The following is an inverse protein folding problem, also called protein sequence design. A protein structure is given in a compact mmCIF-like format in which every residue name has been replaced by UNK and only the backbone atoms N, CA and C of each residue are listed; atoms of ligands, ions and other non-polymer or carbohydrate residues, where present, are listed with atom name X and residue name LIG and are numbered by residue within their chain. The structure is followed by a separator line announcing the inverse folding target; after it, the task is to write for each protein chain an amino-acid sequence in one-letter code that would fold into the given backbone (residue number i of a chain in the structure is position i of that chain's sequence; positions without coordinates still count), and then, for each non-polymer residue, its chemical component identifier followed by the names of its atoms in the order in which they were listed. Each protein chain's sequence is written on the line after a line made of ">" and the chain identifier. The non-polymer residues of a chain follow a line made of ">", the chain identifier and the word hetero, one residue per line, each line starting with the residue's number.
data_IF_425207664690
#
_entry.id   IF_425207664690
#
_cell.length_a   1.000
_cell.length_b   1.000
_cell.length_c   1.000
_cell.angle_alpha   90.00
_cell.angle_beta   90.00
_cell.angle_gamma   90.00
#
_symmetry.space_group_name_H-M   'P 1'
#
loop_
_entity.id
_entity.type
_entity.pdbx_description
1 polymer ?
#
# COMPACT_ATOMS: atom_id res chain seq x y z
N UNK A 1 34.72 -23.87 -33.34
CA UNK A 1 34.15 -22.78 -32.06
C UNK A 1 33.90 -21.96 -31.76
N UNK A 2 33.51 -20.99 -33.11
CA UNK A 2 32.46 -19.56 -33.33
C UNK A 2 31.33 -19.76 -33.20
N UNK A 3 30.82 -21.42 -34.16
CA UNK A 3 29.61 -21.92 -34.27
C UNK A 3 29.11 -22.23 -33.06
N UNK A 4 29.73 -23.22 -32.19
CA UNK A 4 29.02 -23.24 -30.99
C UNK A 4 28.64 -22.66 -29.73
N UNK A 5 29.48 -21.05 -29.92
CA UNK A 5 29.60 -20.16 -29.04
C UNK A 5 28.08 -19.60 -29.62
N UNK A 6 27.64 -19.75 -30.74
CA UNK A 6 26.31 -18.94 -31.45
C UNK A 6 25.47 -19.38 -30.94
N UNK A 7 25.34 -20.92 -30.79
CA UNK A 7 24.36 -22.12 -30.54
C UNK A 7 23.70 -21.35 -28.52
N UNK A 8 24.95 -21.43 -27.92
CA UNK A 8 24.93 -21.40 -26.76
C UNK A 8 24.13 -20.12 -26.39
N UNK A 9 24.80 -19.19 -27.28
CA UNK A 9 23.93 -17.89 -26.90
C UNK A 9 22.73 -17.84 -27.62
N UNK A 10 21.52 -18.05 -28.22
CA UNK A 10 20.33 -17.72 -28.31
C UNK A 10 19.80 -19.22 -28.07
N UNK A 11 20.19 -20.07 -27.49
CA UNK A 11 20.07 -20.81 -26.39
C UNK A 11 19.73 -20.40 -25.05
N UNK A 12 20.35 -19.77 -24.30
CA UNK A 12 20.14 -18.51 -23.15
C UNK A 12 19.19 -17.55 -23.48
N UNK A 13 19.64 -16.90 -25.16
CA UNK A 13 18.13 -15.95 -25.06
C UNK A 13 16.73 -16.51 -24.96
N UNK A 14 16.93 -17.49 -25.77
CA UNK A 14 15.24 -17.94 -25.78
C UNK A 14 14.64 -18.94 -24.29
N UNK A 15 15.62 -18.79 -23.56
CA UNK A 15 15.21 -18.76 -21.77
C UNK A 15 14.77 -17.76 -21.28
N UNK A 16 15.30 -16.67 -21.78
CA UNK A 16 15.32 -14.81 -21.08
C UNK A 16 14.15 -14.50 -21.57
N UNK A 17 13.15 -14.81 -22.69
CA UNK A 17 12.07 -14.54 -23.43
C UNK A 17 11.11 -15.69 -23.07
N UNK A 18 10.82 -16.27 -22.41
CA UNK A 18 10.07 -16.81 -22.00
C UNK A 18 8.46 -16.21 -21.29
N UNK A 19 7.69 -16.36 -21.63
CA UNK A 19 6.80 -15.66 -21.01
C UNK A 19 6.33 -15.89 -19.48
N UNK A 20 6.45 -15.40 -18.12
CA UNK A 20 6.25 -15.49 -16.94
C UNK A 20 5.07 -16.55 -17.17
N UNK A 21 4.38 -17.70 -18.07
CA UNK A 21 3.68 -17.93 -17.60
C UNK A 21 3.24 -18.01 -16.32
N UNK A 22 2.34 -17.66 -15.97
CA UNK A 22 1.43 -17.84 -14.30
C UNK A 22 1.50 -19.19 -13.81
N UNK A 23 2.85 -19.57 -13.07
CA UNK A 23 3.14 -21.35 -12.65
C UNK A 23 1.76 -21.21 -11.61
N UNK A 24 0.70 -22.00 -11.76
CA UNK A 24 0.16 -21.94 -10.65
C UNK A 24 1.25 -23.06 -9.21
N UNK A 25 1.37 -22.00 -8.42
CA UNK A 25 2.05 -22.80 -7.54
C UNK A 25 1.44 -23.74 -6.77
N UNK A 26 1.44 -24.85 -7.05
CA UNK A 26 1.02 -25.88 -6.00
C UNK A 26 2.26 -26.02 -4.99
N UNK A 27 1.50 -25.46 -3.78
CA UNK A 27 1.82 -25.08 -2.47
C UNK A 27 1.23 -26.39 -1.52
N UNK A 28 0.59 -27.01 -1.91
CA UNK A 28 -0.01 -28.70 -1.45
C UNK A 28 1.27 -29.40 -0.69
N UNK A 29 2.32 -29.38 -1.24
CA UNK A 29 3.35 -30.31 -0.78
C UNK A 29 4.26 -29.54 0.10
N UNK A 30 4.09 -28.02 0.58
CA UNK A 30 4.80 -27.60 1.40
C UNK A 30 4.29 -27.89 2.82
N UNK A 31 5.79 -27.90 4.10
CA UNK A 31 5.49 -28.16 5.25
C UNK A 31 5.01 -26.94 6.14
N UNK A 32 4.76 -26.54 7.24
CA UNK A 32 4.06 -25.34 7.92
C UNK A 32 5.38 -23.83 7.43
N UNK A 33 6.51 -24.87 8.04
CA UNK A 33 7.83 -23.98 8.07
C UNK A 33 8.37 -23.64 6.95
N UNK A 34 8.00 -24.24 5.38
CA UNK A 34 8.21 -24.27 4.28
C UNK A 34 7.89 -22.69 3.46
N UNK A 35 6.10 -22.91 4.13
CA UNK A 35 5.24 -21.96 3.72
C UNK A 35 5.68 -20.75 4.78
N UNK A 36 5.96 -20.65 5.76
CA UNK A 36 6.38 -19.36 6.50
C UNK A 36 7.83 -19.14 5.67
N UNK A 37 8.53 -19.62 5.25
CA UNK A 37 9.31 -19.55 4.74
C UNK A 37 9.55 -18.75 2.91
N UNK A 38 8.56 -19.37 2.83
CA UNK A 38 8.17 -18.88 1.30
C UNK A 38 7.27 -17.25 1.43
N UNK A 39 6.63 -17.32 2.53
CA UNK A 39 5.63 -15.81 2.90
C UNK A 39 6.54 -14.81 3.08
N UNK A 40 7.60 -15.05 3.84
CA UNK A 40 8.85 -14.49 4.22
C UNK A 40 9.47 -13.79 2.83
N UNK A 41 10.07 -14.42 2.17
CA UNK A 41 10.47 -14.24 0.74
C UNK A 41 9.72 -13.71 -0.18
N UNK A 42 8.74 -13.59 0.01
CA UNK A 42 7.68 -13.00 -0.77
C UNK A 42 7.47 -11.57 -0.28
N UNK A 43 7.12 -11.46 1.13
CA UNK A 43 7.44 -9.83 1.59
C UNK A 43 8.28 -9.36 1.29
N UNK A 44 9.80 -10.10 1.45
CA UNK A 44 11.29 -9.53 1.25
C UNK A 44 10.74 -8.69 -0.45
N UNK A 45 10.56 -9.27 -1.29
CA UNK A 45 10.14 -9.25 -2.49
C UNK A 45 9.18 -7.96 -2.66
N UNK A 46 8.17 -8.11 -2.05
CA UNK A 46 7.05 -6.85 -1.86
C UNK A 46 7.92 -5.64 -1.72
N UNK A 47 8.16 -5.82 -0.60
CA UNK A 47 9.29 -4.84 0.51
C UNK A 47 10.06 -4.23 -0.36
N UNK A 48 10.90 -4.18 -1.48
CA UNK A 48 12.14 -4.72 -2.51
C UNK A 48 11.85 -4.10 -3.62
N UNK A 49 10.10 -4.11 -3.77
CA UNK A 49 9.56 -3.74 -5.60
C UNK A 49 9.85 -2.30 -5.63
N UNK A 50 9.96 -2.18 -6.95
CA UNK A 50 9.56 -0.20 -7.19
C UNK A 50 8.52 -0.11 -7.09
N UNK A 51 7.35 -0.60 -6.83
CA UNK A 51 6.01 -0.35 -6.88
C UNK A 51 5.28 -0.11 -5.12
N UNK A 52 6.25 -1.04 -4.33
CA UNK A 52 6.25 -0.77 -3.21
C UNK A 52 6.76 1.19 -2.82
N UNK A 53 6.62 1.69 -3.33
CA UNK A 53 6.48 3.18 -2.78
C UNK A 53 5.53 3.91 -1.75
N UNK A 54 6.31 4.50 -1.16
CA UNK A 54 5.99 5.56 0.41
C UNK A 54 5.65 6.69 -0.58
N UNK A 55 4.27 7.15 -0.60
CA UNK A 55 3.98 8.45 -1.20
C UNK A 55 3.50 9.43 -0.69
N UNK A 56 4.25 10.66 -0.71
CA UNK A 56 3.95 12.00 0.26
C UNK A 56 3.11 12.98 -0.68
N UNK A 57 1.30 12.56 0.54
CA UNK A 57 0.30 13.50 -0.63
C UNK A 57 0.06 14.89 0.14
N UNK A 58 -0.35 15.87 -0.39
CA UNK A 58 -0.02 17.40 0.26
C UNK A 58 -1.37 17.21 0.96
N UNK A 59 -1.88 18.22 2.15
CA UNK A 59 -3.27 18.49 2.28
C UNK A 59 -4.02 18.73 1.09
N UNK A 60 -5.30 18.77 1.14
CA UNK A 60 -5.92 18.79 0.06
C UNK A 60 -7.21 17.79 -0.16
N UNK A 61 -8.15 18.01 -1.05
CA UNK A 61 -9.29 17.10 -1.20
C UNK A 61 -9.15 16.07 -2.59
N UNK A 62 -9.35 14.48 -2.49
CA UNK A 62 -8.63 13.96 -3.54
C UNK A 62 -10.05 12.68 -3.61
N UNK A 63 -9.88 12.51 -4.75
CA UNK A 63 -10.93 11.53 -5.72
C UNK A 63 -9.88 10.33 -5.63
N UNK A 64 -10.70 8.91 -5.12
CA UNK A 64 -9.78 8.00 -4.99
C UNK A 64 -10.44 7.37 -6.60
N UNK A 65 -9.56 6.84 -6.89
CA UNK A 65 -9.45 6.23 -8.08
C UNK A 65 -8.85 7.18 -9.62
N UNK A 66 -9.32 8.60 -9.17
CA UNK A 66 -8.67 9.60 -10.33
C UNK A 66 -7.31 9.61 -9.24
N UNK A 67 -7.22 10.59 -8.61
CA UNK A 67 -6.26 11.27 -7.55
C UNK A 67 -5.17 10.26 -7.00
N UNK A 68 -5.59 9.30 -6.19
CA UNK A 68 -5.25 8.48 -5.24
C UNK A 68 -6.12 7.12 -5.77
N UNK A 69 -5.22 5.89 -6.14
CA UNK A 69 -5.20 4.64 -6.33
C UNK A 69 -6.23 3.90 -5.36
N UNK A 70 -7.16 3.62 -5.90
CA UNK A 70 -8.00 2.59 -4.91
C UNK A 70 -7.04 1.27 -4.20
N UNK A 71 -7.38 0.59 -2.89
CA UNK A 71 -6.73 -0.09 -2.68
C UNK A 71 -6.70 -0.01 -0.78
N UNK A 72 -5.96 -0.85 -0.38
CA UNK A 72 -5.36 -1.10 1.01
C UNK A 72 -4.22 0.00 1.33
N UNK A 73 -4.48 0.99 2.01
CA UNK A 73 -3.39 1.68 2.73
C UNK A 73 -3.22 2.05 3.76
N UNK A 74 -1.86 1.98 4.56
CA UNK A 74 -1.65 2.73 5.94
C UNK A 74 -1.23 3.88 5.54
N UNK A 75 -1.70 4.44 6.76
CA UNK A 75 -1.62 6.19 6.67
C UNK A 75 -0.71 6.65 7.57
N UNK A 76 0.21 7.56 7.80
CA UNK A 76 0.89 8.28 8.76
C UNK A 76 0.72 10.07 8.48
N UNK A 77 0.82 10.70 9.15
CA UNK A 77 1.68 11.62 9.32
C UNK A 77 3.11 11.74 9.44
N UNK A 78 3.82 12.66 8.62
CA UNK A 78 5.69 12.45 8.85
C UNK A 78 6.00 13.09 10.09
N UNK A 79 7.22 12.85 10.01
CA UNK A 79 7.69 12.81 11.51
C UNK A 79 7.89 14.06 12.19
N UNK A 80 7.19 14.10 13.43
CA UNK A 80 6.98 15.61 14.12
C UNK A 80 5.91 16.09 13.85
N UNK A 81 5.06 15.94 12.80
CA UNK A 81 3.97 16.72 12.79
C UNK A 81 2.59 15.85 12.62
N UNK A 82 1.32 16.08 12.74
CA UNK A 82 0.26 15.26 12.51
C UNK A 82 -0.88 15.83 11.43
N UNK A 83 -1.47 15.20 11.27
CA UNK A 83 -2.82 15.56 10.03
C UNK A 83 -3.87 14.84 10.42
N UNK A 84 -4.81 15.25 9.89
CA UNK A 84 -6.59 15.06 10.10
C UNK A 84 -6.55 14.48 8.37
N UNK A 85 -6.84 13.61 8.32
CA UNK A 85 -7.44 12.46 7.68
C UNK A 85 -9.32 11.83 7.36
N UNK A 86 -10.20 12.33 6.82
CA UNK A 86 -11.25 12.05 6.25
C UNK A 86 -11.41 11.14 5.00
N UNK A 87 -12.46 10.28 5.44
CA UNK A 87 -12.64 9.32 4.05
C UNK A 87 -14.42 9.07 4.24
N UNK A 88 -15.02 9.41 2.86
CA UNK A 88 -16.28 8.92 2.63
C UNK A 88 -16.82 9.06 1.19
N UNK A 89 -17.59 8.85 0.67
CA UNK A 89 -18.46 8.67 -0.59
C UNK A 89 -19.39 10.09 -0.72
N UNK A 90 -19.16 11.12 -0.02
CA UNK A 90 -20.20 12.25 0.12
C UNK A 90 -19.65 13.28 0.41
N UNK A 91 -19.09 14.23 -0.61
CA UNK A 91 -18.84 15.76 0.14
C UNK A 91 -19.71 16.56 1.25
N UNK A 92 -19.11 17.34 1.52
CA UNK A 92 -20.35 18.26 2.67
C UNK A 92 -20.47 19.14 1.36
N UNK A 93 -22.05 20.36 2.02
CA UNK A 93 -22.69 21.16 1.20
C UNK A 93 -21.87 22.41 0.12
N UNK A 94 -20.63 22.02 0.29
CA UNK A 94 -19.82 23.36 -0.07
C UNK A 94 -18.51 22.52 -1.24
N UNK A 95 -18.74 21.26 -0.83
CA UNK A 95 -18.01 20.27 -1.85
C UNK A 95 -16.57 20.80 -1.96
N UNK A 96 -16.20 20.81 -0.64
CA UNK A 96 -14.32 21.38 0.03
C UNK A 96 -14.00 20.21 1.02
N UNK A 97 -14.78 19.57 1.87
CA UNK A 97 -14.28 18.44 2.49
C UNK A 97 -15.23 17.20 2.76
N UNK A 98 -15.24 15.95 3.10
CA UNK A 98 -15.92 15.01 3.58
C UNK A 98 -17.05 15.46 4.02
N UNK A 99 -17.82 14.74 3.99
CA UNK A 99 -19.32 14.77 4.65
C UNK A 99 -19.04 14.38 6.49
N UNK A 100 -19.35 14.91 7.14
CA UNK A 100 -19.42 14.25 8.54
C UNK A 100 -20.06 12.96 9.32
N UNK A 101 -20.23 12.00 8.06
CA UNK A 101 -20.51 10.68 8.19
C UNK A 101 -19.63 9.52 8.05
N UNK A 102 -18.92 10.70 7.19
CA UNK A 102 -17.47 9.53 6.48
C UNK A 102 -16.20 9.55 8.21
N UNK A 103 -15.45 8.63 7.65
CA UNK A 103 -14.59 7.99 8.91
C UNK A 103 -13.48 8.83 8.89
N UNK A 104 -13.20 9.67 10.28
CA UNK A 104 -11.86 10.54 10.62
C UNK A 104 -11.13 10.05 11.51
N UNK A 105 -9.72 10.55 11.17
CA UNK A 105 -8.99 10.11 12.42
C UNK A 105 -7.79 11.34 12.29
N UNK A 106 -7.24 11.79 13.52
CA UNK A 106 -6.30 12.64 13.68
C UNK A 106 -4.91 11.36 13.62
N UNK A 107 -3.87 11.14 13.01
CA UNK A 107 -2.89 10.79 12.83
C UNK A 107 -1.44 11.43 13.04
N UNK A 108 -0.22 11.08 14.18
CA UNK A 108 0.70 12.18 14.90
C UNK A 108 1.75 11.01 14.38
N UNK A 109 2.27 11.75 13.71
CA UNK A 109 3.82 11.16 13.26
C UNK A 109 4.89 11.09 14.56
N UNK A 110 5.65 10.07 14.02
CA UNK A 110 7.24 9.91 15.57
C UNK A 110 7.18 10.97 15.71
N UNK A 111 7.53 11.16 17.25
CA UNK A 111 8.08 12.18 17.70
C UNK A 111 6.93 13.73 17.96
N UNK A 112 5.47 13.49 17.31
CA UNK A 112 4.71 14.64 17.75
C UNK A 112 4.32 14.63 19.21
N UNK A 113 4.85 15.79 19.37
CA UNK A 113 4.65 16.65 20.95
C UNK A 113 3.73 17.42 21.17
N UNK A 114 2.84 18.04 20.02
CA UNK A 114 1.59 18.83 20.34
C UNK A 114 0.46 18.21 20.50
N UNK A 115 -1.02 18.95 20.44
CA UNK A 115 -1.91 18.46 20.99
C UNK A 115 -2.55 17.42 20.40
N UNK A 116 -3.19 16.31 21.00
CA UNK A 116 -3.78 15.32 20.63
C UNK A 116 -5.97 15.28 20.96
N UNK A 117 -6.39 14.27 19.96
CA UNK A 117 -7.57 14.28 20.09
C UNK A 117 -7.87 12.66 20.96
N UNK A 118 -8.87 12.25 21.76
CA UNK A 118 -8.93 11.43 21.51
C UNK A 118 -9.20 10.48 20.77
N UNK A 119 -8.70 9.45 20.57
CA UNK A 119 -9.05 8.40 19.46
C UNK A 119 -7.46 8.73 18.32
N UNK A 120 -6.74 9.48 18.93
CA UNK A 120 -5.27 9.94 17.97
C UNK A 120 -4.60 8.73 17.24
N UNK A 121 -4.32 8.45 16.40
CA UNK A 121 -3.60 7.21 16.12
C UNK A 121 -1.84 7.55 15.68
N UNK A 122 -0.84 6.50 15.67
CA UNK A 122 -0.31 6.75 14.70
C UNK A 122 0.32 6.71 12.99
N UNK A 123 -0.85 5.50 12.98
CA UNK A 123 -1.12 5.34 11.69
C UNK A 123 -2.53 4.58 11.46
N UNK A 124 -2.84 4.38 10.60
CA UNK A 124 -4.17 4.65 9.90
C UNK A 124 -4.34 3.52 8.90
N UNK A 125 -4.46 2.34 8.86
CA UNK A 125 -4.72 1.15 7.45
C UNK A 125 -6.40 0.97 7.42
N UNK A 126 -6.29 1.46 5.84
CA UNK A 126 -7.74 1.65 5.45
C UNK A 126 -7.92 0.89 3.94
N UNK A 127 -8.86 0.66 3.47
CA UNK A 127 -9.27 0.13 2.39
C UNK A 127 -10.33 1.01 1.57
N UNK A 128 -9.63 2.11 0.60
CA UNK A 128 -9.94 3.08 -0.24
C UNK A 128 -10.70 2.13 -1.70
N UNK A 129 -12.02 2.96 -1.71
CA UNK A 129 -12.59 2.49 -3.14
C UNK A 129 -13.17 3.74 -3.87
N UNK A 130 -13.19 3.65 -5.24
CA UNK A 130 -13.50 4.21 -5.82
C UNK A 130 -14.11 5.00 -6.00
N UNK A 131 -15.42 4.84 -5.16
CA UNK A 131 -16.65 5.96 -4.88
C UNK A 131 -16.42 6.94 -3.81
N UNK A 132 -15.18 7.10 -3.13
CA UNK A 132 -14.67 7.63 -2.02
C UNK A 132 -14.22 9.05 -2.39
N UNK A 133 -13.97 9.78 -1.17
CA UNK A 133 -12.85 10.93 -1.30
C UNK A 133 -12.24 10.88 0.10
N UNK A 134 -11.08 11.28 0.09
CA UNK A 134 -10.17 11.45 0.86
C UNK A 134 -9.87 13.00 1.28
N UNK A 135 -9.99 13.51 2.36
CA UNK A 135 -9.60 15.22 3.04
C UNK A 135 -8.52 14.95 3.50
N UNK A 136 -7.58 15.55 3.44
CA UNK A 136 -6.47 15.66 4.14
C UNK A 136 -6.07 17.00 4.71
N UNK A 137 -6.39 17.42 6.18
CA UNK A 137 -5.92 18.71 6.56
C UNK A 137 -5.11 18.75 7.63
N UNK A 138 -4.21 19.83 8.05
CA UNK A 138 -3.26 20.04 9.12
C UNK A 138 -1.67 20.04 8.87
N UNK A 139 -2.03 19.13 7.39
CA UNK A 139 -0.04 18.72 7.08
C UNK A 139 -0.72 17.63 6.21
N UNK A 140 0.62 17.46 5.38
CA UNK A 140 0.46 16.02 4.61
C UNK A 140 0.32 14.76 5.27
N UNK A 141 -0.20 13.69 4.42
CA UNK A 141 0.00 12.43 4.99
C UNK A 141 0.93 11.58 3.98
N UNK A 142 1.35 10.54 4.43
CA UNK A 142 2.18 9.81 3.99
C UNK A 142 1.74 8.04 3.69
N UNK A 143 1.52 8.04 2.33
CA UNK A 143 0.61 6.69 1.97
C UNK A 143 1.63 5.54 1.90
N UNK A 144 1.43 4.67 2.05
CA UNK A 144 1.97 3.22 1.68
C UNK A 144 1.19 2.19 1.45
N UNK A 145 1.30 1.46 0.60
CA UNK A 145 0.66 0.58 -0.13
C UNK A 145 0.21 -0.97 1.21
N UNK A 146 -1.05 -1.19 1.70
CA UNK A 146 -0.55 -2.36 2.31
C UNK A 146 -0.74 -3.54 1.58
N UNK A 147 0.85 -4.29 1.91
CA UNK A 147 1.13 -5.96 1.73
C UNK A 147 0.27 -6.23 2.79
N UNK A 148 -0.72 -6.97 2.92
CA UNK A 148 -1.27 -7.39 4.65
C UNK A 148 -0.67 -8.44 5.05
N UNK A 149 -0.55 -8.11 6.20
CA UNK A 149 -0.32 -9.46 7.05
C UNK A 149 -1.32 -10.21 6.66
N UNK A 150 -1.38 -11.70 6.29
CA UNK A 150 -1.87 -13.10 6.02
C UNK A 150 -2.66 -13.38 7.17
N UNK A 151 -3.66 -13.06 7.46
CA UNK A 151 -4.88 -13.88 8.49
C UNK A 151 -4.72 -15.09 8.64
N UNK A 152 -4.41 -15.31 9.55
CA UNK A 152 -3.97 -16.49 10.05
C UNK A 152 -5.01 -17.18 10.50
N UNK A 153 -6.25 -17.01 9.88
CA UNK A 153 -7.97 -17.79 10.02
C UNK A 153 -8.41 -17.83 11.36
N UNK A 154 -7.92 -17.78 12.62
CA UNK A 154 -8.26 -17.95 13.79
C UNK A 154 -9.36 -16.88 13.96
N UNK A 155 -10.19 -17.48 14.12
CA UNK A 155 -11.91 -17.24 14.56
C UNK A 155 -11.89 -17.13 16.26
#
# INVERSE_FOLDING_TARGET
>A
MKRMLCIILAFVLVLALAPAAFAEWDLSGLSFDDLVALRDQVDLAIWSSAEWQEVTVPQGLYKVGADIPAGKWTIRAPSGEANSVKIGSQLDDNGTDVNFRGDSRMICGENYTGWTVSGACDAWTVELRDDQYVCIKNGPAVFTPYAGKPSLGFK
#
